data_IF_788374024304
#
_entry.id   IF_788374024304
#
_cell.length_a   1.000
_cell.length_b   1.000
_cell.length_c   1.000
_cell.angle_alpha   90.00
_cell.angle_beta   90.00
_cell.angle_gamma   90.00
#
_symmetry.space_group_name_H-M   'P 1'
#
loop_
_entity.id
_entity.type
_entity.pdbx_description
1 polymer ?
#
# COMPACT_ATOMS: atom_id res chain seq x y z
N UNK A 1 -23.28 -4.79 5.93
CA UNK A 1 -22.44 -4.93 4.27
C UNK A 1 -21.25 -6.20 4.72
N UNK A 2 -21.15 -6.83 3.84
CA UNK A 2 -19.72 -8.06 4.10
C UNK A 2 -18.64 -6.90 4.01
N UNK A 3 -18.02 -7.80 4.78
CA UNK A 3 -16.62 -7.07 5.58
C UNK A 3 -15.61 -7.29 3.99
N UNK A 4 -15.17 -6.08 3.58
CA UNK A 4 -14.29 -6.06 2.93
C UNK A 4 -12.83 -7.31 3.22
N UNK A 5 -12.62 -8.29 2.74
CA UNK A 5 -11.85 -8.62 3.18
C UNK A 5 -10.54 -8.07 2.90
N UNK A 6 -9.51 -8.08 3.73
CA UNK A 6 -8.36 -7.43 3.20
C UNK A 6 -7.73 -8.10 2.90
N UNK A 7 -7.70 -8.64 1.48
CA UNK A 7 -6.73 -9.39 0.43
C UNK A 7 -5.95 -8.08 -0.44
N UNK A 8 -4.69 -8.63 -0.78
CA UNK A 8 -3.82 -8.10 -1.21
C UNK A 8 -3.56 -8.48 -2.31
N UNK A 9 -2.66 -8.35 -3.43
CA UNK A 9 -2.52 -8.34 -4.90
C UNK A 9 -0.90 -8.43 -4.76
N UNK A 10 -0.27 -9.23 -4.84
CA UNK A 10 1.37 -8.36 -5.30
C UNK A 10 1.97 -8.10 -6.90
N UNK A 11 2.37 -7.31 -7.14
CA UNK A 11 2.75 -7.10 -8.68
C UNK A 11 3.49 -6.55 -8.67
N UNK A 12 4.47 -7.17 -9.76
CA UNK A 12 5.65 -6.44 -10.59
C UNK A 12 5.48 -5.65 -11.53
N UNK A 13 6.04 -4.99 -11.66
CA UNK A 13 6.37 -3.35 -12.55
C UNK A 13 6.96 -2.68 -13.15
N UNK A 14 6.94 -2.96 -14.64
CA UNK A 14 8.24 -1.85 -15.31
C UNK A 14 7.84 -0.51 -15.31
N UNK A 15 7.05 -0.03 -14.48
CA UNK A 15 6.53 0.87 -14.92
C UNK A 15 5.56 1.58 -15.73
N UNK A 16 5.11 0.50 -16.84
CA UNK A 16 4.06 0.90 -18.12
C UNK A 16 3.16 -0.57 -18.16
N UNK A 17 3.57 -2.04 -17.38
CA UNK A 17 2.12 -2.80 -17.02
C UNK A 17 2.51 -3.55 -15.93
N UNK A 18 1.67 -3.55 -15.03
CA UNK A 18 1.82 -4.25 -13.48
C UNK A 18 1.28 -5.77 -14.09
N UNK A 19 2.03 -6.73 -13.34
CA UNK A 19 2.09 -8.01 -13.65
C UNK A 19 2.07 -8.79 -12.67
N UNK A 20 1.27 -9.53 -11.90
CA UNK A 20 0.69 -10.48 -10.97
C UNK A 20 1.93 -11.23 -10.20
N UNK A 21 2.61 -11.28 -9.18
CA UNK A 21 3.32 -11.78 -8.66
C UNK A 21 3.08 -13.46 -8.74
N UNK A 22 3.54 -14.40 -9.09
CA UNK A 22 3.58 -15.89 -8.85
C UNK A 22 3.99 -15.92 -7.67
N UNK A 23 2.88 -17.29 -6.43
CA UNK A 23 3.59 -17.54 -5.25
C UNK A 23 4.41 -18.36 -5.26
N UNK A 24 6.12 -18.14 -4.86
CA UNK A 24 7.08 -18.81 -4.82
C UNK A 24 6.96 -20.12 -3.89
N UNK A 25 6.15 -19.56 -2.99
CA UNK A 25 5.76 -21.38 -2.55
C UNK A 25 4.67 -22.17 -2.75
N UNK A 26 3.71 -21.68 -4.25
CA UNK A 26 2.57 -22.45 -4.44
C UNK A 26 3.11 -22.14 -6.18
N UNK A 27 3.47 -23.05 -7.31
CA UNK A 27 3.11 -22.80 -8.56
C UNK A 27 1.91 -22.66 -8.71
N UNK A 28 2.08 -21.91 -9.80
CA UNK A 28 0.76 -21.30 -10.91
C UNK A 28 0.09 -20.87 -10.10
N UNK A 29 -0.06 -20.08 -8.72
CA UNK A 29 -1.26 -19.61 -8.07
C UNK A 29 -0.62 -17.82 -7.63
N UNK A 30 -1.78 -17.07 -7.88
CA UNK A 30 -1.18 -15.63 -7.42
C UNK A 30 -0.41 -15.50 -6.17
N UNK A 31 0.20 -14.76 -5.89
CA UNK A 31 0.32 -14.37 -4.23
C UNK A 31 -0.24 -13.54 -3.75
N UNK A 32 -1.24 -14.05 -3.12
CA UNK A 32 -2.17 -13.51 -2.63
C UNK A 32 -1.81 -13.29 -0.89
N UNK A 33 -1.49 -11.78 0.02
CA UNK A 33 -2.00 -12.01 0.67
C UNK A 33 -3.11 -11.53 1.62
N UNK A 34 -3.22 -13.01 2.53
CA UNK A 34 -4.59 -13.05 3.04
C UNK A 34 -4.71 -12.44 3.99
N UNK A 35 -5.13 -11.26 5.26
CA UNK A 35 -4.73 -10.71 6.15
C UNK A 35 -5.60 -10.56 6.92
N UNK A 36 -7.08 -10.69 6.33
CA UNK A 36 -8.38 -10.79 6.88
C UNK A 36 -8.47 -11.44 8.14
N UNK A 37 -7.96 -12.71 8.47
CA UNK A 37 -7.70 -13.38 9.42
C UNK A 37 -6.95 -12.50 10.55
N UNK A 38 -6.26 -12.08 10.16
CA UNK A 38 -5.09 -10.93 11.83
C UNK A 38 -6.21 -9.90 11.46
N UNK A 39 -6.39 -9.27 11.25
CA UNK A 39 -6.84 -7.84 11.06
C UNK A 39 -8.73 -7.36 10.78
N UNK A 40 -9.35 -8.50 11.11
CA UNK A 40 -10.70 -8.72 10.93
C UNK A 40 -11.40 -7.26 11.18
N UNK A 41 -11.76 -6.43 9.78
CA UNK A 41 -12.81 -5.45 10.68
C UNK A 41 -11.81 -4.08 10.67
N UNK A 42 -10.51 -4.02 10.52
CA UNK A 42 -10.17 -3.27 10.10
C UNK A 42 -9.92 -2.73 8.95
N UNK A 43 -10.24 -1.26 8.15
CA UNK A 43 -10.69 -0.97 7.37
C UNK A 43 -9.98 0.45 6.89
N UNK A 44 -9.49 0.40 5.60
CA UNK A 44 -8.72 1.93 5.11
C UNK A 44 -10.11 2.81 5.39
N UNK A 45 -10.08 3.80 5.90
CA UNK A 45 -10.91 4.68 5.42
C UNK A 45 -10.59 5.97 5.01
N UNK A 46 -8.85 6.26 4.94
CA UNK A 46 -9.20 7.68 4.33
C UNK A 46 -7.41 7.33 3.44
N UNK A 47 -7.48 7.71 2.25
CA UNK A 47 -5.51 7.77 1.81
C UNK A 47 -5.34 9.07 1.56
N UNK A 48 -4.51 9.76 2.02
CA UNK A 48 -3.73 10.66 1.77
C UNK A 48 -2.39 10.91 1.08
N UNK A 49 -2.17 11.27 -0.52
CA UNK A 49 -0.84 10.99 -0.87
C UNK A 49 -0.45 12.55 -1.38
N UNK A 50 0.54 13.36 -0.84
CA UNK A 50 0.73 14.30 -1.52
C UNK A 50 0.78 14.09 -2.94
N UNK A 51 -0.09 15.50 -4.01
CA UNK A 51 -0.08 15.17 -5.50
C UNK A 51 -1.03 14.62 -5.48
N UNK A 52 -1.89 13.63 -4.95
CA UNK A 52 -3.00 12.60 -5.55
C UNK A 52 -2.79 11.58 -5.45
N UNK A 53 -3.86 10.82 -6.00
CA UNK A 53 -3.26 9.26 -6.54
C UNK A 53 -3.93 7.87 -5.61
N UNK A 54 -3.67 6.76 -6.12
CA UNK A 54 -4.23 5.64 -4.65
C UNK A 54 -2.61 4.84 -4.52
N UNK A 55 -1.70 5.07 -5.26
CA UNK A 55 -0.39 4.50 -5.97
C UNK A 55 0.50 5.27 -5.16
N UNK A 56 1.95 4.37 -4.68
CA UNK A 56 2.99 5.50 -4.40
C UNK A 56 3.48 4.57 -4.49
N UNK A 57 4.90 4.80 -5.49
CA UNK A 57 6.17 3.78 -6.00
C UNK A 57 7.53 4.24 -4.99
N UNK A 58 7.98 3.01 -5.09
CA UNK A 58 9.69 3.52 -4.13
C UNK A 58 10.91 3.31 -5.39
N UNK A 59 11.69 4.08 -5.50
CA UNK A 59 12.98 3.88 -5.97
C UNK A 59 13.69 2.63 -5.59
N UNK A 60 14.68 2.00 -5.99
CA UNK A 60 15.53 1.35 -5.39
C UNK A 60 16.18 1.98 -3.96
N UNK A 61 16.37 3.30 -4.26
CA UNK A 61 17.12 3.88 -3.17
C UNK A 61 15.90 3.59 -2.18
N UNK A 62 14.65 3.68 -2.15
CA UNK A 62 13.75 4.01 -1.39
C UNK A 62 12.62 5.44 -1.17
N UNK A 63 12.99 5.80 -2.11
CA UNK A 63 12.74 7.44 -2.29
C UNK A 63 10.74 7.42 -2.62
N UNK A 64 10.03 7.75 -2.18
CA UNK A 64 8.08 7.83 -2.38
C UNK A 64 7.91 8.41 -3.13
N UNK A 65 7.47 8.08 -4.36
CA UNK A 65 6.47 8.81 -5.62
C UNK A 65 4.98 8.74 -5.15
N UNK A 66 4.67 9.34 -6.00
CA UNK A 66 3.48 9.74 -6.54
C UNK A 66 2.94 8.84 -7.99
N UNK A 67 3.74 8.99 -8.23
CA UNK A 67 4.17 8.69 -9.81
C UNK A 67 5.55 8.82 -10.42
N UNK A 68 6.15 7.61 -10.65
CA UNK A 68 7.91 7.14 -10.69
C UNK A 68 7.83 8.08 -11.84
N UNK A 69 7.52 8.25 -12.71
CA UNK A 69 7.67 9.53 -14.12
C UNK A 69 7.82 10.94 -13.08
N UNK A 70 6.73 11.53 -12.34
CA UNK A 70 6.73 12.41 -11.64
C UNK A 70 7.50 12.85 -10.37
N UNK A 71 7.66 13.35 -9.52
CA UNK A 71 8.04 13.99 -8.31
C UNK A 71 8.21 13.34 -6.69
N UNK A 72 9.48 13.09 -6.67
CA UNK A 72 9.45 12.23 -5.24
C UNK A 72 8.22 13.44 -4.55
N UNK A 73 7.78 12.59 -3.31
CA UNK A 73 6.77 13.02 -2.34
C UNK A 73 7.58 14.20 -1.69
N UNK A 74 7.56 15.45 -1.23
CA UNK A 74 7.83 16.32 -0.32
C UNK A 74 7.11 16.15 0.97
N UNK A 75 5.78 15.38 0.97
CA UNK A 75 5.18 15.62 2.23
C UNK A 75 4.90 13.93 3.20
N UNK A 76 4.33 14.23 3.78
CA UNK A 76 4.27 12.83 4.18
C UNK A 76 2.71 11.90 3.62
N UNK A 77 3.04 10.99 2.90
CA UNK A 77 1.48 10.22 3.09
C UNK A 77 0.67 9.39 4.06
N UNK A 78 -0.19 9.43 4.12
CA UNK A 78 -1.19 9.32 5.20
C UNK A 78 -2.10 8.21 4.83
N UNK A 79 -1.95 6.77 5.32
CA UNK A 79 -3.18 6.02 5.15
C UNK A 79 -3.74 6.02 6.60
N UNK A 80 -4.88 6.24 6.57
CA UNK A 80 -5.62 5.97 8.09
C UNK A 80 -6.85 5.19 8.29
N UNK A 81 -6.38 3.60 8.92
CA UNK A 81 -7.15 3.18 9.52
C UNK A 81 -8.48 3.14 10.33
N UNK A 82 -9.55 2.61 10.04
CA UNK A 82 -10.71 2.29 11.07
C UNK A 82 -10.66 1.31 11.86
N UNK A 83 -11.22 1.14 12.57
CA UNK A 83 -11.60 -0.07 13.55
C UNK A 83 -12.43 0.27 14.65
N UNK A 84 -13.77 -0.37 14.53
CA UNK A 84 -14.79 0.00 15.60
C UNK A 84 -14.89 1.35 16.22
N UNK A 85 -14.72 2.05 15.35
CA UNK A 85 -14.89 3.87 15.67
C UNK A 85 -13.15 4.19 15.89
N UNK A 86 -12.27 3.41 16.57
CA UNK A 86 -11.11 3.90 16.51
C UNK A 86 -10.15 3.97 14.96
N UNK A 87 -9.01 5.04 15.30
CA UNK A 87 -8.57 5.41 14.05
C UNK A 87 -6.66 5.19 14.70
N UNK A 88 -6.72 4.37 13.14
CA UNK A 88 -4.87 4.41 13.41
C UNK A 88 -3.91 5.54 12.24
N UNK A 89 -2.79 5.69 11.78
CA UNK A 89 -2.24 5.87 10.76
C UNK A 89 -1.01 5.46 10.84
N UNK A 90 -0.74 5.43 9.63
CA UNK A 90 0.51 4.90 9.16
C UNK A 90 1.32 6.10 7.92
N UNK A 91 2.26 6.06 8.07
CA UNK A 91 3.03 7.49 7.65
C UNK A 91 3.85 7.11 6.91
N UNK A 92 3.89 7.83 5.39
CA UNK A 92 5.58 7.58 4.50
C UNK A 92 6.08 8.43 4.30
N UNK A 93 7.53 8.82 4.98
CA UNK A 93 7.97 9.72 5.10
C UNK A 93 8.91 10.19 3.81
N UNK A 94 9.15 11.40 3.23
CA UNK A 94 9.79 11.29 1.98
C UNK A 94 10.49 11.36 2.26
N UNK A 95 11.55 11.62 1.04
CA UNK A 95 13.03 11.17 0.42
C UNK A 95 13.70 9.74 1.46
N UNK A 96 12.95 8.86 2.16
CA UNK A 96 13.47 7.68 2.84
C UNK A 96 12.74 6.82 2.61
N UNK A 97 11.30 7.22 1.98
CA UNK A 97 10.29 5.55 2.12
C UNK A 97 10.34 5.33 3.33
N UNK A 98 10.36 5.38 4.65
CA UNK A 98 10.08 5.31 6.21
C UNK A 98 8.92 4.90 6.23
N UNK A 99 8.32 3.78 6.43
CA UNK A 99 6.44 3.47 6.78
C UNK A 99 7.19 3.33 8.18
N UNK A 100 6.05 4.03 8.96
CA UNK A 100 5.71 3.56 10.23
C UNK A 100 4.74 4.02 10.53
N UNK A 101 4.05 3.13 12.05
CA UNK A 101 2.72 3.68 12.74
C UNK A 101 2.71 4.52 13.68
N UNK A 102 1.82 5.37 13.88
CA UNK A 102 1.54 6.31 14.95
C UNK A 102 0.25 5.82 15.49
#
# INVERSE_FOLDING_TARGET
>A
MPLAANNYQIYQTDGLVDTILFNPSHLKSDFVVNLDHYFAGVVISDVSIPGGGDKIEFSPLGAPYNDRNGSVLTAEAVITLQYKGLTKQIRITPNTGKVYIQ
#
